data_IF_284749822811
#
_entry.id   IF_284749822811
#
_cell.length_a   1.000
_cell.length_b   1.000
_cell.length_c   1.000
_cell.angle_alpha   90.00
_cell.angle_beta   90.00
_cell.angle_gamma   90.00
#
_symmetry.space_group_name_H-M   'P 1'
#
loop_
_entity.id
_entity.type
_entity.pdbx_description
1 polymer ?
#
# COMPACT_ATOMS: atom_id res chain seq x y z
N UNK A 1 -21.09 -49.14 -20.33
CA UNK A 1 -21.48 -50.42 -18.90
C UNK A 1 -20.86 -50.40 -17.93
N UNK A 2 -21.25 -50.17 -16.79
CA UNK A 2 -21.41 -50.13 -15.62
C UNK A 2 -21.15 -48.29 -14.74
N UNK A 3 -22.06 -47.60 -14.29
CA UNK A 3 -22.44 -46.90 -13.82
C UNK A 3 -22.91 -47.65 -12.29
N UNK A 4 -21.90 -46.93 -11.47
CA UNK A 4 -22.05 -46.76 -9.82
C UNK A 4 -22.13 -45.09 -9.42
N UNK A 5 -23.29 -45.37 -8.80
CA UNK A 5 -23.97 -44.23 -8.01
C UNK A 5 -23.33 -44.59 -6.53
N UNK A 6 -23.03 -43.17 -5.75
CA UNK A 6 -22.91 -43.68 -3.96
C UNK A 6 -23.52 -42.17 -3.98
N UNK A 7 -24.86 -42.98 -3.07
CA UNK A 7 -25.53 -42.06 -2.03
C UNK A 7 -24.44 -42.32 -0.52
N UNK A 8 -24.29 -41.14 -0.26
CA UNK A 8 -24.17 -40.92 1.48
C UNK A 8 -25.29 -40.06 2.08
N UNK A 9 -25.91 -39.14 2.12
CA UNK A 9 -26.80 -39.74 4.08
C UNK A 9 -25.96 -38.58 4.76
N UNK A 10 -26.70 -37.37 5.12
CA UNK A 10 -26.66 -36.43 5.61
C UNK A 10 -26.11 -36.69 7.05
N UNK A 11 -25.87 -35.85 8.13
CA UNK A 11 -25.84 -35.55 9.74
C UNK A 11 -26.19 -34.38 9.93
N UNK A 12 -27.43 -33.82 9.89
CA UNK A 12 -27.71 -32.92 11.23
C UNK A 12 -27.58 -33.00 12.35
N UNK A 13 -26.32 -32.23 13.05
CA UNK A 13 -26.54 -31.91 14.64
C UNK A 13 -27.14 -30.68 14.79
N UNK A 14 -28.15 -30.87 15.13
CA UNK A 14 -28.97 -29.75 16.27
C UNK A 14 -28.42 -29.61 17.56
N UNK A 15 -27.74 -28.80 17.83
CA UNK A 15 -26.91 -28.43 19.29
C UNK A 15 -28.00 -27.07 20.11
N UNK A 16 -28.91 -28.03 20.84
CA UNK A 16 -29.86 -26.90 21.75
C UNK A 16 -29.17 -26.89 23.08
N UNK A 17 -28.79 -25.41 23.12
CA UNK A 17 -28.18 -24.99 24.39
C UNK A 17 -28.97 -24.38 25.05
N UNK A 18 -29.31 -24.98 26.13
CA UNK A 18 -30.22 -24.47 27.43
C UNK A 18 -29.88 -23.48 27.75
N UNK A 19 -30.93 -22.70 28.00
CA UNK A 19 -30.29 -20.63 29.18
C UNK A 19 -30.90 -21.60 30.53
N UNK A 20 -30.50 -21.59 31.82
CA UNK A 20 -30.04 -21.82 32.96
C UNK A 20 -30.53 -19.83 33.39
N UNK A 21 -31.25 -20.03 34.23
CA UNK A 21 -31.89 -18.40 34.44
C UNK A 21 -31.45 -19.01 36.26
N UNK A 22 -30.70 -18.21 36.66
CA UNK A 22 -30.92 -17.79 38.26
C UNK A 22 -31.45 -16.70 38.93
N UNK A 23 -32.36 -16.96 39.18
CA UNK A 23 -32.90 -16.20 40.34
C UNK A 23 -32.87 -16.17 41.69
N UNK A 24 -32.80 -15.32 42.63
CA UNK A 24 -33.16 -15.22 44.27
C UNK A 24 -31.69 -14.95 44.64
N UNK A 25 -31.82 -14.05 45.54
CA UNK A 25 -32.51 -13.59 46.30
C UNK A 25 -32.29 -12.76 47.36
N UNK A 26 -33.75 -12.07 48.09
CA UNK A 26 -33.40 -10.90 49.13
C UNK A 26 -32.94 -11.21 50.16
N UNK A 27 -32.11 -11.10 51.03
CA UNK A 27 -32.79 -10.54 52.78
C UNK A 27 -31.59 -9.52 53.47
N UNK A 28 -33.15 -8.66 53.61
CA UNK A 28 -32.80 -8.65 55.09
C UNK A 28 -32.24 -7.51 55.96
N UNK A 29 -32.67 -6.26 56.04
CA UNK A 29 -31.76 -4.90 56.68
C UNK A 29 -32.23 -5.74 58.54
N UNK A 30 -30.96 -5.11 59.54
CA UNK A 30 -31.14 -5.04 60.46
C UNK A 30 -31.89 -3.51 61.04
N UNK A 31 -32.67 -3.70 62.32
CA UNK A 31 -33.08 -2.22 63.31
C UNK A 31 -31.97 -1.89 63.80
N UNK A 32 -31.71 -0.28 63.54
CA UNK A 32 -31.36 -0.04 64.54
C UNK A 32 -31.92 0.83 65.85
N UNK A 33 -31.16 0.64 66.56
CA UNK A 33 -32.23 1.20 67.87
C UNK A 33 -31.75 2.71 67.98
N UNK A 34 -32.22 3.24 68.62
CA UNK A 34 -32.37 5.10 68.23
C UNK A 34 -31.89 5.25 70.03
N UNK A 35 -30.65 5.86 70.01
CA UNK A 35 -30.20 6.29 71.48
C UNK A 35 -30.20 7.50 71.31
N UNK A 36 -31.08 8.44 71.82
CA UNK A 36 -31.45 10.13 72.10
C UNK A 36 -30.05 10.12 72.89
N UNK A 37 -28.95 10.93 72.62
CA UNK A 37 -28.26 11.61 73.79
C UNK A 37 -28.53 13.37 73.28
N UNK A 38 -28.73 13.99 74.28
CA UNK A 38 -29.14 14.86 73.99
C UNK A 38 -28.04 16.36 74.30
N UNK A 39 -27.04 16.73 73.51
CA UNK A 39 -25.95 17.16 73.33
C UNK A 39 -26.11 18.10 73.06
N UNK A 40 -25.76 19.79 73.63
CA UNK A 40 -26.23 20.59 72.83
C UNK A 40 -24.34 21.12 73.46
N UNK A 41 -24.20 21.23 71.31
CA UNK A 41 -22.87 21.40 70.52
C UNK A 41 -22.86 22.98 70.37
N UNK A 42 -21.90 23.36 71.08
CA UNK A 42 -21.76 24.73 70.52
C UNK A 42 -20.83 24.87 69.12
N UNK A 43 -21.48 25.34 68.01
CA UNK A 43 -20.47 25.60 67.05
C UNK A 43 -19.49 26.16 66.69
N UNK A 44 -18.07 25.65 67.05
CA UNK A 44 -16.86 26.42 66.96
C UNK A 44 -16.73 26.64 65.13
N UNK A 45 -17.02 27.62 64.01
CA UNK A 45 -16.96 27.51 62.96
C UNK A 45 -15.46 27.50 62.55
N UNK A 46 -15.22 26.51 62.53
CA UNK A 46 -13.87 26.46 61.72
C UNK A 46 -13.62 27.11 60.83
N UNK A 47 -12.53 27.81 60.41
CA UNK A 47 -12.70 28.29 58.73
C UNK A 47 -12.27 27.12 58.07
N UNK A 48 -13.18 26.46 56.82
CA UNK A 48 -13.10 25.66 55.97
C UNK A 48 -11.73 26.27 55.14
N UNK A 49 -10.37 25.66 55.31
CA UNK A 49 -9.49 25.93 54.26
C UNK A 49 -9.65 25.24 52.90
N UNK A 50 -9.85 26.32 51.90
CA UNK A 50 -9.74 25.99 50.76
C UNK A 50 -8.84 25.13 50.00
N UNK A 51 -8.76 23.96 49.78
CA UNK A 51 -7.08 23.29 49.37
C UNK A 51 -7.29 24.41 47.84
N UNK A 52 -6.26 24.60 47.91
CA UNK A 52 -5.54 25.20 46.15
C UNK A 52 -6.18 23.82 45.46
N UNK A 53 -6.32 24.27 43.91
CA UNK A 53 -6.35 23.09 43.26
C UNK A 53 -5.15 22.61 42.99
N UNK A 54 -4.87 21.50 43.20
CA UNK A 54 -4.05 20.77 42.89
C UNK A 54 -3.65 20.77 41.39
N UNK A 55 -2.49 21.23 41.11
CA UNK A 55 -1.69 21.33 39.74
C UNK A 55 -1.74 19.81 39.16
N UNK A 56 -2.94 20.10 38.40
CA UNK A 56 -3.02 18.72 37.28
C UNK A 56 -2.00 18.97 36.51
N UNK A 57 -0.74 17.65 36.55
CA UNK A 57 0.37 17.21 35.60
C UNK A 57 -0.50 16.67 34.38
N UNK A 58 -0.94 17.75 33.37
CA UNK A 58 -1.25 16.82 32.17
C UNK A 58 0.51 16.25 31.38
N UNK A 59 0.68 15.15 31.63
CA UNK A 59 1.55 14.73 31.00
C UNK A 59 1.62 15.29 29.34
N UNK A 60 3.12 15.81 29.22
CA UNK A 60 3.02 16.21 27.57
C UNK A 60 2.37 15.22 26.59
N UNK A 61 1.53 15.42 25.68
CA UNK A 61 1.06 14.60 24.67
C UNK A 61 2.16 14.06 24.02
N UNK A 62 2.53 12.46 23.93
CA UNK A 62 3.26 11.62 23.61
C UNK A 62 3.64 12.10 21.91
N UNK A 63 4.70 12.17 21.45
CA UNK A 63 4.68 13.15 20.11
C UNK A 63 5.19 11.67 19.04
N UNK A 64 4.59 11.82 17.93
CA UNK A 64 5.03 11.63 16.41
C UNK A 64 5.86 12.15 15.80
N UNK A 65 6.73 11.88 15.11
CA UNK A 65 7.88 12.63 14.40
C UNK A 65 8.00 12.28 12.80
N UNK A 66 7.43 13.21 12.11
CA UNK A 66 7.54 13.28 10.74
C UNK A 66 8.45 13.69 9.74
N UNK A 67 9.80 12.80 9.50
CA UNK A 67 10.69 13.19 8.25
C UNK A 67 10.74 13.17 7.31
N UNK A 68 10.81 14.14 6.33
CA UNK A 68 10.73 14.37 4.95
C UNK A 68 11.90 15.08 4.50
N UNK A 69 12.62 13.64 4.42
CA UNK A 69 14.04 14.14 3.63
C UNK A 69 14.17 15.28 2.31
N UNK A 70 15.06 16.03 1.75
CA UNK A 70 15.28 16.61 0.29
C UNK A 70 15.17 15.61 -0.53
N UNK A 71 14.27 15.67 -2.00
CA UNK A 71 13.65 14.71 -2.81
C UNK A 71 12.98 13.75 -2.73
N UNK A 72 12.95 13.44 -1.68
CA UNK A 72 10.77 13.32 -1.36
C UNK A 72 10.11 13.79 -2.18
N UNK A 73 9.06 13.29 -2.71
CA UNK A 73 8.20 13.40 -3.86
C UNK A 73 6.58 14.00 -2.93
N UNK A 74 7.08 15.60 -3.67
CA UNK A 74 6.27 16.22 -3.11
C UNK A 74 4.64 16.52 -2.39
N UNK A 75 4.39 15.48 -3.26
CA UNK A 75 2.38 14.84 -3.28
C UNK A 75 1.92 13.75 -2.36
N UNK A 76 3.42 12.72 -2.46
CA UNK A 76 3.01 12.14 -1.26
C UNK A 76 3.34 12.67 0.02
N UNK A 77 4.31 13.38 -0.21
CA UNK A 77 4.46 13.73 1.29
C UNK A 77 3.55 14.70 1.92
N UNK A 78 3.09 15.31 0.77
CA UNK A 78 1.75 16.49 1.42
C UNK A 78 0.34 15.14 1.85
N UNK A 79 0.29 14.44 1.07
CA UNK A 79 -0.58 13.34 1.72
C UNK A 79 -0.05 12.94 3.20
N UNK A 80 0.65 12.11 3.22
CA UNK A 80 1.35 11.53 3.89
C UNK A 80 1.23 12.66 5.31
N UNK A 81 1.84 13.29 5.44
CA UNK A 81 1.87 14.13 6.54
C UNK A 81 0.07 14.43 6.97
N UNK A 82 -0.82 14.87 5.81
CA UNK A 82 -2.30 14.72 6.05
C UNK A 82 -2.81 13.49 6.72
N UNK A 83 -2.63 12.53 6.54
CA UNK A 83 -3.11 11.17 6.66
C UNK A 83 -2.78 11.02 8.40
N UNK A 84 -1.36 11.34 7.85
CA UNK A 84 -0.39 11.02 9.56
C UNK A 84 -1.01 12.24 10.94
N UNK A 85 -1.59 13.46 10.39
CA UNK A 85 -1.82 14.33 11.17
C UNK A 85 -3.12 13.71 11.92
N UNK A 86 -4.17 12.98 11.01
CA UNK A 86 -5.79 12.40 11.42
C UNK A 86 -5.56 11.40 12.19
N UNK A 87 -4.59 10.21 11.73
CA UNK A 87 -4.20 9.02 12.51
C UNK A 87 -4.02 9.34 14.21
N UNK A 88 -2.61 10.74 14.35
CA UNK A 88 -2.21 10.73 15.32
C UNK A 88 -3.29 11.39 16.09
N UNK A 89 -3.86 12.30 15.61
CA UNK A 89 -5.02 13.09 16.52
C UNK A 89 -6.23 12.25 17.04
N UNK A 90 -6.26 10.85 15.80
CA UNK A 90 -7.43 10.32 16.37
C UNK A 90 -6.89 9.17 17.44
N UNK A 91 -5.43 9.30 17.69
CA UNK A 91 -4.87 8.38 18.30
C UNK A 91 -4.18 9.09 19.60
N UNK A 92 -4.85 10.51 20.04
CA UNK A 92 -4.32 11.48 20.95
C UNK A 92 -2.93 11.35 21.39
N UNK A 93 -2.12 11.61 20.13
CA UNK A 93 -0.87 11.92 19.81
C UNK A 93 -0.53 13.38 18.83
N UNK A 94 0.45 13.79 19.22
CA UNK A 94 0.71 15.60 18.36
C UNK A 94 1.56 14.94 17.34
N UNK A 95 1.51 15.64 15.96
CA UNK A 95 2.71 14.88 15.13
C UNK A 95 3.01 16.66 14.67
N UNK A 96 4.62 15.90 14.64
CA UNK A 96 5.47 17.30 14.46
C UNK A 96 6.12 16.51 13.10
N UNK A 97 6.39 17.97 12.16
CA UNK A 97 7.31 17.70 10.78
C UNK A 97 8.55 18.10 11.38
N UNK A 98 9.17 17.19 11.11
CA UNK A 98 11.45 17.56 10.93
C UNK A 98 11.64 17.81 10.00
N UNK A 99 13.08 18.07 10.37
CA UNK A 99 13.89 18.32 8.61
C UNK A 99 15.54 17.47 9.84
N UNK A 100 16.26 17.82 8.83
CA UNK A 100 17.65 17.91 9.33
C UNK A 100 18.45 18.87 10.43
N UNK A 101 19.27 18.23 11.33
CA UNK A 101 19.48 16.43 11.85
C UNK A 101 18.47 15.83 12.36
N UNK A 102 17.78 14.66 12.08
CA UNK A 102 16.65 14.25 12.58
C UNK A 102 16.75 13.79 14.02
N UNK A 103 18.23 13.44 14.90
CA UNK A 103 18.94 13.06 16.07
C UNK A 103 18.80 14.04 16.88
N UNK A 104 18.65 15.73 16.49
CA UNK A 104 18.45 16.63 17.44
C UNK A 104 17.04 16.79 18.11
N UNK A 105 15.98 16.30 17.58
CA UNK A 105 14.30 15.81 17.56
C UNK A 105 13.92 14.85 18.09
N UNK A 106 14.96 13.75 18.49
CA UNK A 106 14.56 12.37 18.91
C UNK A 106 14.96 12.42 20.39
N UNK A 107 14.01 13.78 21.29
CA UNK A 107 14.71 13.83 23.00
C UNK A 107 13.43 14.22 23.40
N UNK A 108 13.22 13.22 24.78
CA UNK A 108 12.25 13.93 24.96
C UNK A 108 10.79 11.88 25.03
N UNK A 109 9.33 13.15 24.95
CA UNK A 109 8.19 11.68 24.88
C UNK A 109 7.58 11.58 23.44
N UNK A 110 8.97 11.21 22.34
CA UNK A 110 8.96 10.45 20.94
C UNK A 110 9.06 9.37 20.91
N UNK A 111 7.05 9.11 20.38
CA UNK A 111 6.59 7.59 20.99
C UNK A 111 6.95 6.58 19.33
N UNK A 112 7.20 7.28 18.07
CA UNK A 112 7.27 6.64 16.64
C UNK A 112 7.80 7.89 15.84
N UNK A 113 8.50 7.60 14.79
CA UNK A 113 9.46 8.34 14.16
C UNK A 113 9.01 7.63 12.13
N UNK A 114 7.73 8.83 12.02
CA UNK A 114 7.84 7.68 10.17
C UNK A 114 8.45 8.77 9.85
N UNK A 115 10.04 8.36 8.70
CA UNK A 115 10.25 8.50 7.95
C UNK A 115 10.14 8.36 6.40
N UNK A 116 9.89 9.35 6.16
CA UNK A 116 9.59 8.95 4.05
C UNK A 116 11.31 8.64 2.99
N UNK A 117 11.08 8.30 2.57
CA UNK A 117 12.35 8.01 1.22
C UNK A 117 12.46 9.08 0.71
N UNK A 118 13.56 9.62 0.19
CA UNK A 118 14.49 9.05 0.29
C UNK A 118 15.47 8.89 1.87
N UNK A 119 16.09 8.05 2.37
CA UNK A 119 17.13 8.37 3.82
C UNK A 119 17.68 7.03 4.04
N UNK A 120 19.02 7.60 4.26
CA UNK A 120 20.04 6.88 4.43
C UNK A 120 20.40 6.59 5.40
N UNK A 121 20.92 5.19 5.81
CA UNK A 121 20.95 4.82 7.77
C UNK A 121 20.33 4.47 8.50
N UNK A 122 18.48 4.13 8.32
CA UNK A 122 17.78 4.04 9.47
C UNK A 122 17.38 3.20 10.15
N UNK A 123 18.69 2.01 9.75
CA UNK A 123 18.85 1.08 10.26
C UNK A 123 19.85 1.65 11.64
N UNK A 124 20.51 1.77 11.67
CA UNK A 124 21.61 2.45 12.18
C UNK A 124 21.02 3.56 13.23
N UNK A 125 19.69 4.20 12.67
CA UNK A 125 19.46 5.45 13.59
C UNK A 125 18.25 4.50 14.49
N UNK A 126 17.54 3.49 14.23
CA UNK A 126 16.96 2.78 15.07
C UNK A 126 17.82 1.29 15.79
N UNK A 127 18.78 1.40 15.54
CA UNK A 127 19.77 0.75 16.91
C UNK A 127 20.33 2.31 18.15
N UNK A 128 20.83 2.88 17.24
CA UNK A 128 20.71 4.06 18.33
C UNK A 128 20.28 4.52 19.39
N UNK A 129 18.65 4.26 18.94
CA UNK A 129 17.67 4.71 19.37
C UNK A 129 16.43 3.68 20.25
N UNK A 130 16.88 2.40 20.92
CA UNK A 130 16.05 1.15 21.04
C UNK A 130 14.65 1.40 21.63
N UNK A 131 14.51 2.22 22.21
CA UNK A 131 13.31 3.06 23.17
C UNK A 131 12.11 3.62 22.20
N UNK A 132 12.57 4.11 20.92
CA UNK A 132 11.71 4.48 19.81
C UNK A 132 11.40 3.51 18.64
N UNK A 133 10.24 3.88 18.50
CA UNK A 133 9.58 2.83 17.39
C UNK A 133 9.94 3.93 16.22
N UNK A 134 10.59 3.50 14.83
CA UNK A 134 10.31 3.78 13.67
C UNK A 134 9.51 3.31 12.41
N UNK A 135 9.29 3.65 11.72
CA UNK A 135 8.37 3.41 10.63
C UNK A 135 9.03 3.71 9.32
N UNK A 136 9.98 2.92 8.33
CA UNK A 136 10.16 3.86 7.07
C UNK A 136 9.37 3.36 6.25
N UNK A 137 9.06 4.10 5.78
CA UNK A 137 8.01 4.17 4.01
C UNK A 137 8.84 4.55 2.96
N UNK A 138 8.73 3.55 1.92
CA UNK A 138 9.29 3.35 0.77
C UNK A 138 10.61 3.53 0.83
N UNK A 139 11.37 2.93 1.89
CA UNK A 139 13.10 2.54 2.18
C UNK A 139 13.51 1.35 1.20
N UNK A 140 13.86 1.45 0.44
CA UNK A 140 14.23 0.11 -0.16
C UNK A 140 15.48 -0.58 1.18
N UNK A 141 16.54 -0.27 1.56
CA UNK A 141 17.74 -0.86 1.78
C UNK A 141 17.74 -0.62 3.34
N UNK A 142 16.20 -0.37 3.62
CA UNK A 142 15.89 -0.45 5.09
C UNK A 142 15.55 -1.94 5.61
N UNK A 143 16.39 -2.62 6.72
CA UNK A 143 15.67 -3.67 6.80
C UNK A 143 15.02 -3.43 8.53
N UNK A 144 13.74 -4.66 8.63
CA UNK A 144 12.96 -4.93 9.90
C UNK A 144 13.51 -5.24 11.20
N UNK A 145 13.62 -4.68 12.08
CA UNK A 145 14.40 -5.00 13.47
C UNK A 145 13.45 -4.68 14.77
N UNK A 146 13.97 -4.66 15.69
CA UNK A 146 12.92 -5.10 17.14
C UNK A 146 12.07 -3.55 17.47
N UNK A 147 12.91 -2.50 16.37
CA UNK A 147 12.16 -1.19 16.85
C UNK A 147 11.50 -0.35 15.53
N UNK A 148 12.08 -1.36 14.66
CA UNK A 148 12.04 -0.76 12.93
C UNK A 148 10.99 -1.70 12.29
N UNK A 149 9.76 -0.98 11.77
CA UNK A 149 8.98 -1.18 10.81
C UNK A 149 9.33 -0.58 9.28
N UNK A 150 9.04 -1.78 8.12
CA UNK A 150 8.88 -0.79 6.92
C UNK A 150 8.07 -0.98 6.18
N UNK A 151 7.25 0.19 5.44
CA UNK A 151 6.64 -0.23 4.36
C UNK A 151 7.15 0.18 2.60
N UNK A 152 7.21 -1.45 2.24
CA UNK A 152 8.01 -1.18 1.24
C UNK A 152 7.18 -0.65 0.30
N UNK A 153 7.82 0.02 -1.02
CA UNK A 153 7.27 0.44 -2.54
C UNK A 153 7.04 -0.68 -3.37
N UNK A 154 6.67 -0.21 -4.42
CA UNK A 154 6.11 -1.35 -5.36
C UNK A 154 7.46 -1.94 -6.06
N UNK A 155 8.09 -0.67 -6.12
CA UNK A 155 9.47 -1.37 -6.60
C UNK A 155 10.14 -3.00 -6.04
N UNK A 156 9.66 -3.58 -5.08
CA UNK A 156 10.04 -4.31 -4.55
C UNK A 156 9.09 -5.87 -4.83
N UNK A 157 8.10 -5.05 -5.37
CA UNK A 157 7.12 -6.71 -6.33
C UNK A 157 6.66 -5.81 -8.17
N UNK A 158 7.97 -5.56 -8.87
CA UNK A 158 7.80 -5.02 -10.12
C UNK A 158 7.33 -6.57 -10.96
N UNK A 159 7.32 -7.93 -10.74
CA UNK A 159 6.95 -8.67 -10.96
C UNK A 159 5.52 -8.52 -10.91
N UNK A 160 4.89 -8.22 -9.59
CA UNK A 160 3.28 -8.54 -9.56
C UNK A 160 2.30 -6.82 -10.64
N UNK A 161 3.62 -5.76 -10.34
CA UNK A 161 3.26 -4.93 -11.07
C UNK A 161 2.92 -4.82 -13.06
N UNK A 162 4.10 -5.56 -13.06
CA UNK A 162 4.29 -6.15 -14.50
C UNK A 162 2.73 -6.98 -15.15
N UNK A 163 2.80 -8.30 -14.23
CA UNK A 163 1.68 -9.10 -14.44
C UNK A 163 0.18 -8.46 -14.73
N UNK A 164 0.21 -7.82 -14.08
CA UNK A 164 -1.36 -6.65 -13.96
C UNK A 164 -1.60 -5.96 -14.94
N UNK A 165 -0.20 -5.46 -15.76
CA UNK A 165 -0.14 -4.50 -16.63
C UNK A 165 -0.31 -5.25 -17.63
N UNK A 166 0.24 -6.12 -18.00
CA UNK A 166 0.10 -7.38 -19.21
C UNK A 166 -1.36 -7.69 -19.30
N UNK A 167 -2.07 -8.10 -18.15
CA UNK A 167 -3.32 -8.89 -18.21
C UNK A 167 -4.48 -7.69 -18.49
N UNK A 168 -3.87 -6.81 -18.25
CA UNK A 168 -4.99 -5.42 -18.37
C UNK A 168 -4.97 -4.84 -19.95
N UNK A 169 -3.39 -5.09 -19.89
CA UNK A 169 -3.42 -4.62 -21.49
C UNK A 169 -4.14 -5.17 -22.47
N UNK A 170 -3.77 -7.05 -22.01
CA UNK A 170 -4.52 -7.71 -23.01
C UNK A 170 -6.06 -8.10 -23.09
N UNK A 171 -6.44 -7.99 -21.92
CA UNK A 171 -8.42 -7.79 -21.64
C UNK A 171 -8.49 -6.68 -22.43
N UNK A 172 -7.97 -5.57 -23.07
CA UNK A 172 -8.32 -4.02 -23.71
C UNK A 172 -7.90 -4.17 -24.96
N UNK A 173 -7.11 -4.89 -25.60
CA UNK A 173 -6.35 -4.68 -26.70
C UNK A 173 -6.98 -5.96 -27.65
N UNK A 174 -7.40 -5.31 -28.61
CA UNK A 174 -7.76 -6.11 -30.17
C UNK A 174 -6.91 -7.16 -30.71
N UNK A 175 -6.60 -8.46 -30.54
CA UNK A 175 -5.57 -9.19 -31.72
C UNK A 175 -4.32 -8.95 -30.32
N UNK A 176 -4.43 -9.10 -29.20
CA UNK A 176 -3.47 -8.41 -28.50
C UNK A 176 -2.07 -7.87 -28.62
N UNK A 177 -2.07 -6.92 -29.55
CA UNK A 177 -1.28 -5.64 -30.07
C UNK A 177 -0.60 -4.90 -28.50
N UNK A 178 0.49 -5.87 -28.20
CA UNK A 178 0.56 -5.13 -26.55
C UNK A 178 2.11 -4.76 -26.71
N UNK A 179 2.64 -3.99 -26.41
CA UNK A 179 3.69 -4.01 -26.00
C UNK A 179 4.17 -3.43 -24.42
N UNK A 180 5.60 -3.68 -24.06
CA UNK A 180 6.11 -3.18 -22.94
C UNK A 180 7.24 -2.01 -23.20
N UNK A 181 7.56 -1.38 -22.45
CA UNK A 181 9.04 -0.32 -22.60
C UNK A 181 9.38 0.02 -21.09
N UNK A 182 10.78 -0.83 -20.67
CA UNK A 182 11.09 -1.17 -19.46
C UNK A 182 12.55 -1.14 -19.41
N UNK A 183 13.00 -1.14 -18.49
CA UNK A 183 14.69 -1.11 -18.45
C UNK A 183 15.37 -2.49 -18.11
N UNK A 184 15.92 -2.73 -18.82
CA UNK A 184 17.10 -4.07 -18.79
C UNK A 184 18.28 -4.15 -18.15
N UNK A 185 18.73 -2.27 -17.55
CA UNK A 185 19.74 -2.15 -16.55
C UNK A 185 19.80 -2.29 -15.49
N UNK A 186 18.08 -2.87 -14.54
CA UNK A 186 17.85 -3.01 -13.40
C UNK A 186 16.91 -4.02 -13.21
N UNK A 187 17.03 -5.19 -12.30
CA UNK A 187 16.49 -6.20 -11.83
C UNK A 187 15.33 -6.05 -11.87
N UNK A 188 14.71 -4.82 -11.54
CA UNK A 188 13.14 -4.32 -11.31
C UNK A 188 12.35 -3.75 -12.56
N UNK A 189 12.96 -3.46 -13.86
CA UNK A 189 12.24 -3.50 -15.25
C UNK A 189 12.32 -4.69 -16.01
N UNK A 190 13.52 -5.27 -15.31
CA UNK A 190 13.53 -6.83 -16.43
C UNK A 190 12.83 -7.87 -15.72
N UNK A 191 12.22 -7.52 -14.17
CA UNK A 191 10.74 -8.26 -13.64
C UNK A 191 9.72 -7.79 -13.72
N UNK A 192 9.78 -6.45 -14.25
CA UNK A 192 8.20 -6.11 -14.57
C UNK A 192 8.13 -6.42 -16.27
N UNK A 193 8.77 -6.40 -16.93
CA UNK A 193 9.18 -6.77 -18.71
C UNK A 193 8.31 -8.60 -18.44
N UNK A 194 9.43 -9.54 -18.10
CA UNK A 194 9.00 -10.39 -17.90
C UNK A 194 7.68 -10.84 -17.87
N UNK A 195 7.25 -10.27 -16.42
CA UNK A 195 6.02 -10.68 -15.71
C UNK A 195 4.49 -10.05 -16.72
N UNK A 196 4.70 -8.93 -17.28
CA UNK A 196 3.82 -8.48 -18.45
C UNK A 196 4.31 -9.59 -19.12
N UNK A 197 4.92 -9.78 -19.95
CA UNK A 197 4.86 -11.11 -20.87
C UNK A 197 3.72 -11.89 -20.51
N UNK A 198 4.15 -12.36 -19.21
CA UNK A 198 3.23 -13.32 -18.50
C UNK A 198 1.95 -13.23 -18.89
N UNK A 199 1.80 -12.15 -17.75
CA UNK A 199 0.14 -11.89 -17.92
C UNK A 199 -0.40 -11.09 -19.11
N UNK A 200 0.15 -11.12 -20.24
CA UNK A 200 -0.75 -10.95 -21.38
C UNK A 200 -0.65 -12.71 -21.49
N UNK A 201 0.00 -13.47 -21.44
CA UNK A 201 -0.12 -14.96 -22.15
C UNK A 201 -0.86 -15.52 -20.99
N UNK A 202 -1.24 -15.31 -19.89
CA UNK A 202 -2.38 -15.67 -18.61
C UNK A 202 -3.26 -15.31 -19.16
N UNK A 203 -3.71 -14.26 -19.93
CA UNK A 203 -5.62 -13.89 -20.79
C UNK A 203 -5.27 -14.94 -21.92
N UNK A 204 -4.51 -14.08 -22.60
CA UNK A 204 -4.81 -14.82 -24.49
C UNK A 204 -4.14 -16.07 -24.69
N UNK A 205 -2.86 -17.09 -23.88
CA UNK A 205 -2.90 -18.12 -23.78
C UNK A 205 -1.58 -17.77 -25.05
N UNK A 206 -1.67 -18.26 -26.43
CA UNK A 206 -0.43 -18.27 -27.54
C UNK A 206 -0.80 -16.82 -27.96
N UNK A 207 -1.65 -16.04 -28.07
CA UNK A 207 -1.67 -14.25 -27.97
C UNK A 207 -1.52 -14.06 -29.86
N UNK A 208 -1.95 -15.17 -30.70
CA UNK A 208 -1.39 -14.66 -32.35
C UNK A 208 -2.74 -13.95 -32.69
N UNK A 209 -2.17 -13.01 -33.32
CA UNK A 209 -3.42 -11.96 -34.11
C UNK A 209 -4.05 -12.39 -34.99
N UNK A 210 -5.26 -11.97 -34.95
CA UNK A 210 -6.25 -12.69 -36.15
C UNK A 210 -6.32 -12.00 -37.82
N UNK A 211 -6.05 -10.95 -37.17
CA UNK A 211 -5.56 -9.92 -38.97
C UNK A 211 -4.08 -9.94 -39.13
N UNK A 212 -3.30 -9.34 -40.68
CA UNK A 212 -2.10 -9.06 -40.50
C UNK A 212 -1.67 -7.64 -39.86
N UNK A 213 -0.69 -7.06 -39.37
CA UNK A 213 0.17 -7.81 -39.41
C UNK A 213 0.25 -9.20 -38.64
N UNK A 214 0.66 -9.94 -38.65
CA UNK A 214 0.98 -11.67 -37.92
C UNK A 214 2.10 -11.34 -36.71
N UNK A 215 2.75 -10.43 -36.68
CA UNK A 215 3.68 -10.43 -35.44
C UNK A 215 3.47 -11.14 -34.38
N UNK A 216 4.54 -11.36 -33.68
CA UNK A 216 4.31 -12.27 -31.88
C UNK A 216 4.26 -11.24 -31.00
N UNK A 217 3.32 -11.32 -30.69
CA UNK A 217 2.99 -10.53 -29.61
C UNK A 217 2.87 -11.02 -27.86
N UNK A 218 3.24 -10.71 -27.04
CA UNK A 218 3.60 -9.44 -26.97
C UNK A 218 5.20 -9.03 -27.20
N UNK A 219 5.04 -7.40 -27.52
CA UNK A 219 6.65 -6.93 -27.58
C UNK A 219 7.16 -6.03 -26.40
N UNK A 220 8.28 -6.20 -26.66
CA UNK A 220 9.36 -5.38 -25.75
C UNK A 220 10.28 -4.31 -26.35
N UNK A 221 10.41 -3.18 -25.14
CA UNK A 221 11.27 -2.09 -25.65
C UNK A 221 11.97 -1.97 -24.51
N UNK A 222 13.60 -2.14 -24.33
CA UNK A 222 14.17 -2.16 -22.91
C UNK A 222 15.30 -0.58 -23.30
N UNK A 223 15.00 0.00 -22.62
CA UNK A 223 15.74 1.21 -22.34
C UNK A 223 16.72 1.84 -21.26
N UNK A 224 17.97 2.22 -21.90
CA UNK A 224 18.24 2.80 -20.39
C UNK A 224 18.03 4.00 -19.71
N UNK A 225 18.50 4.01 -18.51
CA UNK A 225 18.16 4.22 -17.76
C UNK A 225 18.61 6.33 -17.80
N UNK A 226 19.71 6.36 -18.58
CA UNK A 226 20.02 7.75 -18.93
C UNK A 226 19.50 8.04 -20.36
N UNK A 227 18.31 7.46 -21.26
CA UNK A 227 17.87 6.88 -22.36
C UNK A 227 17.42 8.64 -23.08
N UNK A 228 18.49 9.32 -23.44
CA UNK A 228 17.64 10.76 -24.16
C UNK A 228 16.25 10.65 -25.39
N UNK A 229 15.33 11.66 -25.13
CA UNK A 229 14.25 12.03 -26.26
C UNK A 229 14.13 11.22 -27.12
N UNK A 230 15.78 11.35 -28.23
CA UNK A 230 16.22 10.53 -29.26
C UNK A 230 15.68 8.91 -29.24
N UNK A 231 16.39 8.35 -28.23
CA UNK A 231 16.27 7.28 -27.73
C UNK A 231 14.77 6.62 -27.26
N UNK A 232 13.77 7.59 -26.23
CA UNK A 232 12.64 6.95 -26.31
C UNK A 232 11.77 7.51 -27.02
N UNK A 233 11.66 8.25 -28.40
CA UNK A 233 11.26 8.02 -29.69
C UNK A 233 11.43 6.66 -30.43
N UNK A 234 12.87 6.13 -30.79
CA UNK A 234 13.33 5.16 -30.94
C UNK A 234 12.30 3.55 -30.38
N UNK A 235 12.44 4.05 -29.39
CA UNK A 235 11.35 2.70 -28.53
C UNK A 235 10.19 2.46 -29.27
N UNK A 236 9.19 4.08 -29.01
CA UNK A 236 7.99 4.13 -29.32
C UNK A 236 7.71 3.68 -30.71
N UNK A 237 8.56 4.29 -31.61
CA UNK A 237 8.73 4.23 -33.06
C UNK A 237 8.93 2.75 -33.64
N UNK A 238 9.49 2.13 -32.98
CA UNK A 238 9.58 0.53 -33.05
C UNK A 238 8.36 -0.14 -32.54
N UNK A 239 7.66 0.12 -31.76
CA UNK A 239 6.63 -0.23 -31.21
C UNK A 239 5.32 -0.26 -32.39
N UNK A 240 5.37 1.38 -32.33
CA UNK A 240 4.46 1.48 -33.48
C UNK A 240 4.27 1.39 -34.60
N UNK A 241 5.62 0.83 -35.71
CA UNK A 241 5.91 0.30 -36.72
C UNK A 241 5.70 -1.46 -36.37
N UNK A 242 5.51 -1.82 -35.47
CA UNK A 242 5.12 -3.36 -35.34
C UNK A 242 3.31 -3.41 -34.87
N UNK A 243 2.76 -2.04 -35.07
CA UNK A 243 1.21 -2.11 -35.00
C UNK A 243 0.45 -2.08 -33.55
N UNK A 244 1.73 -1.92 -32.72
CA UNK A 244 1.49 -2.09 -30.95
C UNK A 244 0.24 -0.91 -30.77
N UNK A 245 -0.93 -1.57 -30.30
CA UNK A 245 -2.24 -0.62 -30.14
C UNK A 245 -1.94 -0.46 -28.76
N UNK A 246 -1.60 -0.78 -27.58
CA UNK A 246 -1.54 -0.42 -26.05
C UNK A 246 -0.45 -0.76 -25.57
N UNK A 247 0.42 0.17 -24.85
CA UNK A 247 2.14 0.10 -23.88
C UNK A 247 1.49 0.29 -22.55
N UNK A 248 2.19 -0.87 -21.84
CA UNK A 248 2.59 -0.50 -20.70
C UNK A 248 3.83 0.18 -20.44
N UNK A 249 4.36 1.37 -20.10
CA UNK A 249 5.49 2.24 -19.66
C UNK A 249 5.97 1.88 -18.25
N UNK A 250 7.01 0.98 -17.66
CA UNK A 250 7.26 0.52 -16.77
C UNK A 250 7.40 1.77 -16.10
N UNK A 251 7.70 2.77 -14.88
CA UNK A 251 7.84 3.58 -14.10
C UNK A 251 9.56 4.13 -13.73
N UNK A 252 9.84 4.98 -14.54
CA UNK A 252 11.29 5.02 -14.30
C UNK A 252 11.90 4.90 -15.93
N UNK A 253 11.02 4.30 -16.85
CA UNK A 253 11.46 3.49 -18.03
C UNK A 253 11.72 4.66 -19.32
N UNK A 254 11.07 6.07 -18.88
CA UNK A 254 11.16 6.94 -19.74
C UNK A 254 10.50 8.57 -19.00
N UNK A 255 10.45 9.60 -20.14
CA UNK A 255 10.00 10.71 -19.33
C UNK A 255 8.75 11.30 -19.69
N UNK A 256 7.85 12.46 -19.56
CA UNK A 256 6.56 12.68 -20.29
C UNK A 256 6.81 13.04 -21.63
N UNK A 257 7.78 13.03 -22.12
CA UNK A 257 8.18 12.99 -23.54
C UNK A 257 7.47 11.81 -24.24
N UNK A 258 8.32 10.26 -23.80
CA UNK A 258 7.74 9.77 -24.15
C UNK A 258 6.50 9.05 -24.04
N UNK A 259 6.12 9.28 -23.25
CA UNK A 259 4.64 9.24 -23.06
C UNK A 259 3.47 10.25 -23.97
N UNK A 260 3.90 11.78 -23.83
CA UNK A 260 3.17 12.13 -24.55
C UNK A 260 3.25 11.85 -26.26
N UNK A 261 4.21 11.73 -26.74
CA UNK A 261 4.49 11.04 -28.20
C UNK A 261 3.89 9.63 -28.44
N UNK A 262 3.98 8.57 -27.45
CA UNK A 262 2.50 7.53 -27.30
C UNK A 262 1.61 7.87 -27.65
N UNK A 263 1.14 9.03 -27.11
CA UNK A 263 -0.32 9.51 -26.85
C UNK A 263 -0.88 9.93 -28.50
N UNK A 264 0.30 11.14 -29.06
CA UNK A 264 0.68 11.41 -30.00
C UNK A 264 -0.06 10.51 -31.29
N UNK A 265 0.96 9.78 -31.14
CA UNK A 265 0.46 8.38 -32.43
C UNK A 265 -0.76 7.33 -31.86
N UNK A 266 -1.53 7.77 -31.21
CA UNK A 266 -2.90 6.71 -30.76
C UNK A 266 -2.12 6.06 -30.08
N UNK A 267 -1.39 5.52 -29.72
CA UNK A 267 -1.35 4.72 -28.70
C UNK A 267 -1.70 4.56 -27.23
N UNK A 268 -2.52 3.47 -26.83
CA UNK A 268 -3.44 3.93 -25.54
C UNK A 268 -1.89 2.82 -24.62
N UNK A 269 -2.16 4.01 -23.48
CA UNK A 269 -0.89 3.84 -22.28
C UNK A 269 -1.53 3.43 -21.53
N UNK A 270 -0.91 2.41 -20.69
CA UNK A 270 -1.13 2.42 -18.79
C UNK A 270 0.06 2.68 -18.21
N UNK A 271 0.49 3.62 -17.33
CA UNK A 271 1.27 3.74 -16.85
C UNK A 271 1.73 3.39 -15.17
N UNK A 272 2.96 3.71 -14.44
CA UNK A 272 3.00 3.72 -13.39
C UNK A 272 3.08 4.84 -12.19
N UNK A 273 2.92 5.95 -13.00
CA UNK A 273 2.53 7.45 -12.41
C UNK A 273 1.28 8.19 -12.62
N UNK A 274 1.34 9.48 -12.03
CA UNK A 274 0.48 10.23 -12.46
C UNK A 274 0.57 10.37 -14.36
N UNK A 275 -0.63 10.40 -15.21
CA UNK A 275 -0.54 10.90 -16.12
C UNK A 275 -0.56 12.34 -16.33
N UNK A 276 0.30 12.35 -17.29
CA UNK A 276 0.41 14.01 -18.27
C UNK A 276 -0.66 14.50 -19.05
N UNK A 277 -1.61 15.61 -18.33
CA UNK A 277 -2.81 16.14 -18.69
C UNK A 277 -2.44 16.07 -20.46
N UNK A 278 -2.03 15.57 -21.10
CA UNK A 278 -1.73 15.65 -22.60
C UNK A 278 -2.34 14.37 -23.22
N UNK A 279 -2.02 13.68 -22.30
CA UNK A 279 -1.99 11.68 -22.48
C UNK A 279 -3.69 11.45 -22.13
N UNK A 280 -4.06 12.06 -21.40
CA UNK A 280 -5.37 11.60 -21.06
C UNK A 280 -6.40 10.65 -21.50
N UNK A 281 -6.15 11.08 -23.13
CA UNK A 281 -7.41 10.43 -24.19
C UNK A 281 -7.30 9.31 -24.25
N UNK A 282 -5.38 8.64 -24.21
CA UNK A 282 -5.01 7.38 -24.52
C UNK A 282 -4.78 6.86 -23.38
N UNK A 283 -4.88 7.34 -22.35
CA UNK A 283 -4.44 6.92 -20.68
C UNK A 283 -5.30 5.52 -20.52
N UNK A 284 -5.50 4.79 -19.94
CA UNK A 284 -6.29 3.35 -19.87
C UNK A 284 -6.13 3.28 -18.15
N UNK A 285 -4.94 3.03 -17.74
CA UNK A 285 -5.43 3.14 -16.50
C UNK A 285 -3.83 3.38 -15.69
N UNK A 286 -3.63 3.82 -14.29
CA UNK A 286 -2.22 3.89 -13.29
C UNK A 286 -1.95 2.72 -12.81
N UNK A 287 -1.25 1.85 -12.86
CA UNK A 287 -0.97 0.79 -11.68
C UNK A 287 0.60 1.17 -10.47
N UNK A 288 -0.29 1.55 -9.56
CA UNK A 288 0.40 2.02 -8.33
C UNK A 288 0.49 1.61 -7.23
N UNK A 289 1.21 1.75 -6.12
CA UNK A 289 1.25 1.37 -4.78
C UNK A 289 0.33 2.52 -3.77
N UNK A 290 -0.30 1.43 -2.79
CA UNK A 290 -0.95 2.68 -1.93
C UNK A 290 -0.23 2.42 -0.58
N UNK A 291 0.74 3.25 -0.35
CA UNK A 291 1.75 3.79 1.00
C UNK A 291 0.82 3.66 1.79
N UNK A 292 -0.08 4.91 1.44
CA UNK A 292 -1.03 5.42 2.72
C UNK A 292 -1.89 4.37 3.21
N UNK A 293 -2.19 3.01 2.70
CA UNK A 293 -2.82 2.42 3.08
C UNK A 293 -1.97 1.63 3.69
N UNK A 294 -1.11 0.88 3.35
CA UNK A 294 -0.05 0.46 4.26
C UNK A 294 0.21 0.70 5.31
N UNK A 295 0.70 2.23 5.29
CA UNK A 295 0.81 2.96 6.39
C UNK A 295 -0.20 2.75 7.47
N UNK A 296 -1.87 3.38 7.24
CA UNK A 296 -2.80 2.92 7.90
C UNK A 296 -2.90 1.51 8.88
N UNK A 297 -2.45 0.66 8.01
CA UNK A 297 -2.35 -0.87 8.44
C UNK A 297 -1.31 -1.04 9.41
N UNK A 298 0.10 -0.49 9.49
CA UNK A 298 0.97 -0.74 10.73
C UNK A 298 0.82 0.68 11.23
N UNK A 299 0.19 1.91 11.37
CA UNK A 299 -0.37 2.60 12.70
C UNK A 299 -0.48 1.94 13.63
N UNK A 300 -1.98 1.35 13.30
CA UNK A 300 -2.34 0.48 14.78
C UNK A 300 -1.68 -0.63 15.44
N UNK A 301 -0.73 -1.42 14.44
CA UNK A 301 -0.17 -2.26 15.32
C UNK A 301 1.22 -2.06 16.12
N UNK A 302 1.92 -0.72 15.16
CA UNK A 302 2.85 -0.21 15.53
C UNK A 302 2.73 0.70 16.95
N UNK A 303 1.06 1.10 17.39
CA UNK A 303 0.72 1.75 18.80
C UNK A 303 0.34 0.59 19.79
N UNK A 304 0.29 -0.41 18.84
CA UNK A 304 -0.31 -1.45 20.04
C UNK A 304 1.29 -2.12 20.24
N UNK A 305 2.26 -1.92 20.53
CA UNK A 305 3.70 -2.71 20.35
C UNK A 305 4.08 -3.62 19.38
N UNK A 306 3.65 -3.86 18.47
CA UNK A 306 4.11 -5.10 16.99
C UNK A 306 5.24 -3.91 16.64
N UNK A 307 6.67 -4.62 16.56
CA UNK A 307 7.44 -4.16 15.54
C UNK A 307 7.79 -4.87 14.96
N UNK A 308 9.24 -4.41 13.91
CA UNK A 308 9.65 -5.59 13.00
C UNK A 308 9.51 -5.91 11.86
N UNK A 309 7.60 -5.21 11.50
CA UNK A 309 7.17 -5.65 10.63
C UNK A 309 7.58 -5.25 9.08
N UNK A 310 7.33 -6.20 8.41
CA UNK A 310 8.11 -5.48 6.62
C UNK A 310 6.76 -6.03 5.88
N UNK A 311 5.54 -5.17 5.55
CA UNK A 311 5.27 -5.05 4.86
C UNK A 311 4.84 -4.36 3.12
N UNK A 312 4.91 -4.66 2.24
CA UNK A 312 4.66 -4.49 0.82
C UNK A 312 3.20 -3.73 0.50
N UNK A 313 4.16 -2.62 0.26
CA UNK A 313 2.45 -1.37 -0.18
C UNK A 313 1.29 -2.49 -1.39
N UNK A 314 0.31 -2.24 -0.86
CA UNK A 314 -0.62 -3.04 -1.92
C UNK A 314 -0.86 -2.24 -3.54
N UNK A 315 -0.63 -3.18 -4.67
CA UNK A 315 -0.66 -2.42 -5.92
C UNK A 315 -2.30 -2.02 -5.62
N UNK A 316 -2.52 -1.08 -6.25
CA UNK A 316 -4.05 -0.77 -7.18
C UNK A 316 -4.15 -0.32 -8.08
N UNK A 317 -5.00 0.08 -9.01
CA UNK A 317 -5.28 0.41 -10.29
C UNK A 317 -6.03 1.84 -10.27
N UNK A 318 -5.52 2.97 -10.56
CA UNK A 318 -6.50 4.50 -10.20
C UNK A 318 -6.16 4.35 -11.56
N UNK A 319 -6.75 5.89 -11.91
CA UNK A 319 -6.71 6.82 -12.95
C UNK A 319 -7.75 6.27 -14.24
N UNK A 320 -8.62 5.69 -14.01
CA UNK A 320 -9.01 4.49 -15.09
C UNK A 320 -9.99 5.58 -15.96
N UNK A 321 -9.76 5.37 -17.43
CA UNK A 321 -10.39 5.61 -18.42
C UNK A 321 -11.64 4.68 -18.82
N UNK A 322 -13.01 5.22 -18.28
CA UNK A 322 -14.23 4.34 -18.47
C UNK A 322 -14.57 4.07 -19.57
N UNK A 323 -14.03 5.08 -20.67
CA UNK A 323 -14.10 4.65 -22.23
C UNK A 323 -13.42 3.83 -22.75
N UNK A 324 -11.94 3.87 -22.47
CA UNK A 324 -11.54 2.42 -22.85
C UNK A 324 -11.33 1.39 -21.71
N UNK A 325 -11.34 1.65 -20.88
CA UNK A 325 -11.37 0.78 -19.44
C UNK A 325 -12.90 0.61 -19.09
N UNK A 326 -14.27 -0.22 -19.52
CA UNK A 326 -15.58 -0.35 -19.17
C UNK A 326 -15.52 -0.77 -17.78
N UNK A 327 -16.43 -0.79 -16.68
CA UNK A 327 -17.07 -1.40 -15.38
C UNK A 327 -16.68 -2.40 -15.48
N UNK A 328 -17.17 -3.53 -16.19
CA UNK A 328 -17.34 -4.71 -16.39
C UNK A 328 -16.03 -5.39 -16.56
N UNK A 329 -15.30 -4.79 -17.41
CA UNK A 329 -13.86 -5.27 -17.41
C UNK A 329 -12.62 -5.12 -16.68
N UNK A 330 -13.15 -3.67 -16.18
CA UNK A 330 -12.60 -3.31 -14.54
C UNK A 330 -13.05 -4.21 -13.33
N UNK A 331 -13.87 -4.56 -13.45
CA UNK A 331 -14.42 -6.00 -12.42
C UNK A 331 -14.01 -6.93 -12.06
N UNK A 332 -13.77 -7.63 -13.55
CA UNK A 332 -12.89 -8.55 -14.02
C UNK A 332 -11.00 -8.40 -13.71
N UNK A 333 -10.43 -7.66 -14.35
CA UNK A 333 -9.01 -7.29 -13.86
C UNK A 333 -9.18 -7.62 -12.18
N UNK A 334 -9.50 -6.48 -11.26
CA UNK A 334 -9.89 -6.14 -10.25
C UNK A 334 -9.47 -7.47 -9.39
N UNK A 335 -10.70 -8.20 -9.88
CA UNK A 335 -10.34 -9.83 -9.54
C UNK A 335 -9.08 -10.40 -9.18
N UNK A 336 -8.40 -10.54 -10.80
CA UNK A 336 -7.29 -10.98 -10.90
C UNK A 336 -5.90 -10.20 -10.09
N UNK A 337 -6.28 -8.75 -9.97
CA UNK A 337 -5.14 -8.41 -9.17
C UNK A 337 -5.76 -8.79 -7.24
N UNK A 338 -6.41 -8.82 -7.09
CA UNK A 338 -7.38 -9.40 -5.38
C UNK A 338 -6.50 -11.32 -5.34
N UNK A 339 -6.88 -11.34 -6.77
CA UNK A 339 -6.04 -13.17 -6.85
C UNK A 339 -4.73 -13.61 -6.53
N UNK A 340 -4.27 -11.98 -7.33
CA UNK A 340 -2.63 -11.94 -7.67
C UNK A 340 -1.66 -11.34 -6.44
N UNK A 341 -2.54 -10.91 -5.37
CA UNK A 341 -2.33 -9.99 -3.88
C UNK A 341 -2.33 -11.11 -2.67
N UNK A 342 -3.36 -11.58 -2.92
CA UNK A 342 -3.58 -13.11 -2.09
C UNK A 342 -2.88 -14.16 -2.47
N UNK A 343 -1.80 -14.06 -3.60
CA UNK A 343 -1.01 -15.08 -3.80
C UNK A 343 -1.94 -16.28 -4.41
N UNK A 344 -2.84 -16.22 -5.27
CA UNK A 344 -3.19 -17.48 -5.64
C UNK A 344 -3.10 -17.32 -6.69
N UNK A 345 -2.42 -16.23 -7.52
CA UNK A 345 -1.46 -16.47 -8.94
C UNK A 345 -0.01 -16.12 -8.34
N UNK A 346 0.73 -17.35 -9.14
CA UNK A 346 2.20 -16.83 -9.47
C UNK A 346 2.76 -16.28 -10.53
N UNK A 347 2.97 -14.69 -10.52
CA UNK A 347 4.21 -14.19 -11.70
C UNK A 347 5.09 -15.22 -12.20
N UNK A 348 5.35 -15.86 -11.86
CA UNK A 348 6.48 -17.04 -12.49
C UNK A 348 7.86 -16.20 -12.36
N UNK A 349 7.86 -15.07 -11.75
CA UNK A 349 8.95 -14.21 -12.49
C UNK A 349 9.42 -13.69 -10.75
N UNK A 350 11.16 -14.34 -10.55
CA UNK A 350 11.97 -13.55 -9.38
C UNK A 350 11.92 -12.39 -9.39
N UNK A 351 10.92 -11.62 -8.46
CA UNK A 351 10.93 -9.93 -8.24
C UNK A 351 12.69 -9.77 -8.07
N UNK A 352 13.53 -10.23 -7.86
CA UNK A 352 14.84 -9.64 -7.29
C UNK A 352 15.76 -9.90 -8.76
N UNK A 353 15.93 -10.59 -9.40
CA UNK A 353 16.87 -11.14 -10.72
C UNK A 353 15.88 -10.85 -11.70
N UNK A 354 14.80 -10.28 -11.80
CA UNK A 354 13.48 -10.66 -12.88
C UNK A 354 13.97 -11.66 -13.83
N UNK A 355 14.37 -12.88 -13.66
CA UNK A 355 14.38 -14.29 -14.26
C UNK A 355 13.31 -15.02 -14.00
N UNK A 356 12.89 -16.05 -15.00
CA UNK A 356 11.99 -16.97 -14.51
C UNK A 356 11.85 -18.02 -13.54
N UNK A 357 11.03 -18.27 -12.69
CA UNK A 357 11.41 -18.89 -11.40
C UNK A 357 11.43 -20.57 -12.11
N UNK A 358 10.57 -21.03 -13.58
CA UNK A 358 10.49 -22.12 -13.91
C UNK A 358 10.74 -22.27 -15.38
#
# INVERSE_FOLDING_TARGET
MKISKFRSIGLLIVSLFVFAVWTVGCSSSPSSEEIAITGTVTETLIPTATLAPVPTYTLPPNKILLYIGAGSNPDLAGQLESELAKLAGESGYFLERISDPIESSLQGDVRLVVVLAPFDGLNNLALSYPQIQFLGVGISDANPSNNLSVVRSALSRPDQQGFIAGYLAAVLTNDWRVGVISRADTPEGKAARNAFIKGVVFFCGLCRPVTPPFYQYPLFYDLAGEAGEGEQQASADFLISQEVKTVYVFPGSGSNFLLEYLAQNGVNIIGGVTPPETTMNNWIASIQVDLLEAVKVLWTRILNGESGIDLNAPLYITQRNELLFSPGRQLHVDKVLDDLLDGYIDTGIDPLTGEDIY
#
